data_IF_984081662368
#
_entry.id   IF_984081662368
#
_cell.length_a   1.000
_cell.length_b   1.000
_cell.length_c   1.000
_cell.angle_alpha   90.00
_cell.angle_beta   90.00
_cell.angle_gamma   90.00
#
_symmetry.space_group_name_H-M   'P 1'
#
loop_
_entity.id
_entity.type
_entity.pdbx_description
1 polymer ?
#
# COMPACT_ATOMS: atom_id res chain seq x y z
N UNK A 1 -39.84 -1.03 7.84
CA UNK A 1 -39.50 -2.25 8.22
C UNK A 1 -38.40 -2.47 7.65
N UNK A 2 -37.56 -2.89 8.32
CA UNK A 2 -35.94 -3.18 8.53
C UNK A 2 -36.16 -4.71 8.13
N UNK A 3 -35.48 -4.87 7.13
CA UNK A 3 -35.46 -6.45 7.01
C UNK A 3 -34.08 -6.98 7.73
N UNK A 4 -34.08 -7.28 8.55
CA UNK A 4 -32.97 -8.06 9.58
C UNK A 4 -32.92 -9.36 8.86
N UNK A 5 -31.72 -9.94 8.25
CA UNK A 5 -31.70 -11.13 8.08
C UNK A 5 -30.82 -11.63 8.84
N UNK A 6 -31.92 -12.76 9.73
CA UNK A 6 -30.85 -13.10 10.95
C UNK A 6 -30.10 -14.02 10.41
N UNK A 7 -28.99 -14.60 10.81
CA UNK A 7 -28.22 -15.54 10.28
C UNK A 7 -28.95 -16.76 10.78
N UNK A 8 -29.61 -17.20 9.88
CA UNK A 8 -30.37 -18.73 9.68
C UNK A 8 -29.31 -19.81 9.85
N UNK A 9 -28.68 -20.06 11.23
CA UNK A 9 -28.48 -21.15 11.71
C UNK A 9 -29.52 -22.36 10.78
N UNK A 10 -29.38 -23.05 10.07
CA UNK A 10 -30.12 -24.05 9.54
C UNK A 10 -29.33 -25.70 9.67
N UNK A 11 -29.88 -26.24 11.01
CA UNK A 11 -29.23 -27.56 11.01
C UNK A 11 -29.90 -28.79 10.82
N UNK A 12 -29.29 -29.08 8.89
CA UNK A 12 -30.39 -30.21 8.20
C UNK A 12 -29.10 -31.38 8.33
N UNK A 13 -29.36 -32.96 8.62
CA UNK A 13 -28.43 -33.54 8.36
C UNK A 13 -27.55 -33.73 9.34
N UNK A 14 -26.93 -33.00 10.43
CA UNK A 14 -26.16 -32.76 11.47
C UNK A 14 -25.27 -31.58 10.58
N UNK A 15 -25.24 -31.50 9.70
CA UNK A 15 -24.28 -30.38 9.29
C UNK A 15 -25.33 -28.66 9.34
N UNK A 16 -24.44 -27.57 9.53
CA UNK A 16 -24.74 -26.37 10.02
C UNK A 16 -24.50 -25.84 8.85
N UNK A 17 -25.30 -24.59 8.60
CA UNK A 17 -25.60 -24.28 7.48
C UNK A 17 -25.19 -22.94 8.00
N UNK A 18 -24.22 -22.38 7.61
CA UNK A 18 -24.00 -21.28 8.21
C UNK A 18 -24.21 -20.31 7.68
N UNK A 19 -25.04 -18.93 8.13
CA UNK A 19 -25.20 -17.52 7.07
C UNK A 19 -24.33 -16.64 6.01
N UNK A 20 -23.80 -17.05 5.10
CA UNK A 20 -23.65 -16.11 4.36
C UNK A 20 -22.05 -15.70 4.48
N UNK A 21 -21.44 -16.98 5.14
CA UNK A 21 -19.90 -16.65 5.74
C UNK A 21 -18.58 -17.14 5.21
N UNK A 22 -18.64 -17.70 3.81
CA UNK A 22 -18.02 -18.00 2.88
C UNK A 22 -17.17 -16.33 1.94
N UNK A 23 -16.27 -16.85 1.95
CA UNK A 23 -15.26 -14.84 1.86
C UNK A 23 -15.70 -15.01 0.33
N UNK A 24 -15.64 -15.85 -0.52
CA UNK A 24 -15.60 -15.91 -1.99
C UNK A 24 -17.05 -15.34 -2.49
N UNK A 25 -18.46 -16.10 -2.06
CA UNK A 25 -19.21 -15.70 -2.24
C UNK A 25 -19.89 -13.88 -1.76
N UNK A 26 -19.12 -13.54 -0.12
CA UNK A 26 -19.31 -12.29 0.13
C UNK A 26 -18.92 -11.30 -1.02
N UNK A 27 -17.38 -11.54 -1.10
CA UNK A 27 -16.87 -10.80 -2.47
C UNK A 27 -17.75 -10.20 -3.67
N UNK A 28 -18.23 -11.76 -3.69
CA UNK A 28 -18.72 -11.66 -5.40
C UNK A 28 -20.45 -11.14 -4.81
N UNK A 29 -21.25 -11.34 -3.93
CA UNK A 29 -22.30 -10.89 -3.58
C UNK A 29 -22.36 -9.51 -2.43
N UNK A 30 -21.20 -8.34 -2.64
CA UNK A 30 -21.30 -7.33 -1.87
C UNK A 30 -22.11 -6.49 -1.12
N UNK A 31 -23.14 -6.53 -2.00
CA UNK A 31 -24.41 -5.92 -1.41
C UNK A 31 -25.57 -7.03 -0.82
N UNK A 32 -25.27 -8.08 -0.66
CA UNK A 32 -25.58 -9.49 0.39
C UNK A 32 -25.12 -9.25 1.51
N UNK A 33 -23.75 -9.27 1.25
CA UNK A 33 -23.01 -8.88 2.57
C UNK A 33 -23.38 -7.82 3.42
N UNK A 34 -23.32 -6.60 2.73
CA UNK A 34 -23.78 -5.59 3.23
C UNK A 34 -25.39 -5.22 4.33
N UNK A 35 -25.98 -6.49 3.77
CA UNK A 35 -26.83 -6.10 4.48
C UNK A 35 -26.96 -7.42 5.70
N UNK A 36 -26.13 -8.33 5.87
CA UNK A 36 -26.18 -9.64 6.66
C UNK A 36 -25.28 -9.50 7.73
N UNK A 37 -24.25 -8.49 7.00
CA UNK A 37 -22.78 -8.28 7.97
C UNK A 37 -22.96 -6.87 8.41
N UNK A 38 -23.64 -6.41 9.65
CA UNK A 38 -23.95 -4.54 9.69
C UNK A 38 -22.16 -4.11 9.75
N UNK A 39 -21.42 -4.97 9.88
CA UNK A 39 -19.67 -4.59 10.61
C UNK A 39 -18.99 -4.26 9.51
N UNK A 40 -19.76 -4.73 8.43
CA UNK A 40 -19.36 -4.39 6.85
C UNK A 40 -19.34 -2.79 6.39
N UNK A 41 -20.47 -2.61 6.58
CA UNK A 41 -20.72 -0.96 6.45
C UNK A 41 -19.89 -0.10 7.22
N UNK A 42 -19.39 -0.43 8.33
CA UNK A 42 -18.77 0.35 9.04
C UNK A 42 -17.09 0.24 7.95
N UNK A 43 -16.30 -0.59 7.31
CA UNK A 43 -15.34 -0.76 6.60
C UNK A 43 -15.16 -0.13 5.71
N UNK A 44 -16.56 0.32 4.92
CA UNK A 44 -16.66 1.80 4.09
C UNK A 44 -16.60 2.44 4.56
N UNK A 45 -17.72 3.11 5.74
CA UNK A 45 -17.93 4.04 5.90
C UNK A 45 -16.11 4.89 6.48
N UNK A 46 -15.52 4.38 7.23
CA UNK A 46 -14.38 4.43 7.77
C UNK A 46 -13.29 4.34 6.43
N UNK A 47 -13.37 3.99 5.39
CA UNK A 47 -12.66 3.90 3.72
C UNK A 47 -13.08 5.53 3.55
N UNK A 48 -14.19 5.69 3.40
CA UNK A 48 -14.75 7.21 3.42
C UNK A 48 -14.35 8.10 4.03
N UNK A 49 -14.23 8.04 4.95
CA UNK A 49 -13.80 9.25 6.14
C UNK A 49 -12.07 9.35 5.77
N UNK A 50 -11.66 8.39 5.80
CA UNK A 50 -10.18 8.00 5.51
C UNK A 50 -9.84 9.18 4.49
N UNK A 51 -10.02 8.95 3.05
CA UNK A 51 -10.14 9.04 2.15
C UNK A 51 -10.52 10.94 2.46
N UNK A 52 -11.53 11.28 2.44
CA UNK A 52 -12.16 12.49 2.72
C UNK A 52 -11.19 13.34 4.05
N UNK A 53 -10.50 12.82 4.92
CA UNK A 53 -9.39 13.74 5.77
C UNK A 53 -8.26 13.98 4.88
N UNK A 54 -7.94 12.86 4.24
CA UNK A 54 -6.65 12.98 3.22
C UNK A 54 -6.59 14.13 2.51
N UNK A 55 -8.27 14.45 1.89
CA UNK A 55 -8.06 15.43 0.76
C UNK A 55 -8.14 16.54 1.79
N UNK A 56 -8.92 16.94 3.46
CA UNK A 56 -8.94 18.06 3.68
C UNK A 56 -7.71 18.33 3.62
N UNK A 57 -7.04 17.48 4.36
CA UNK A 57 -5.43 17.31 4.56
C UNK A 57 -4.71 18.54 3.65
N UNK A 58 -4.27 18.02 2.51
CA UNK A 58 -3.63 18.59 1.21
C UNK A 58 -4.40 20.04 0.72
N UNK A 59 -5.93 19.91 0.61
CA UNK A 59 -6.67 21.06 0.33
C UNK A 59 -6.45 22.46 1.54
N UNK A 60 -6.04 21.83 2.85
CA UNK A 60 -5.96 23.07 3.46
C UNK A 60 -4.33 23.32 3.84
N UNK A 61 -3.13 22.73 2.77
CA UNK A 61 -2.10 22.88 2.51
C UNK A 61 -2.08 23.53 0.77
N UNK A 62 -2.66 23.56 0.36
CA UNK A 62 -3.13 24.93 -1.21
C UNK A 62 -2.62 23.79 -1.92
N UNK A 63 -2.60 21.95 -1.99
CA UNK A 63 -2.50 21.17 -3.02
C UNK A 63 -3.55 20.49 -3.91
N UNK A 64 -3.69 21.25 -5.17
CA UNK A 64 -4.79 21.03 -5.79
C UNK A 64 -4.96 19.45 -6.21
N UNK A 65 -6.43 18.67 -6.03
CA UNK A 65 -6.41 17.60 -6.58
C UNK A 65 -6.91 17.54 -8.16
N UNK A 66 -6.23 16.33 -8.99
CA UNK A 66 -6.53 17.15 -10.38
C UNK A 66 -6.94 14.90 -10.41
N UNK A 67 -7.04 15.30 -11.95
CA UNK A 67 -7.72 13.91 -12.31
C UNK A 67 -6.66 13.35 -13.83
N UNK A 68 -5.84 12.52 -13.91
CA UNK A 68 -4.88 12.35 -15.47
C UNK A 68 -5.48 11.84 -16.22
N UNK A 69 -4.90 11.05 -17.37
CA UNK A 69 -5.50 10.18 -18.17
C UNK A 69 -5.15 8.66 -17.56
N UNK A 70 -6.37 7.93 -18.02
CA UNK A 70 -6.68 6.35 -17.34
C UNK A 70 -6.08 5.80 -18.51
N UNK A 71 -6.18 6.48 -19.72
CA UNK A 71 -6.03 5.62 -21.18
C UNK A 71 -4.67 6.36 -21.62
N UNK A 72 -3.35 5.69 -21.37
CA UNK A 72 -2.71 6.00 -22.02
C UNK A 72 -1.17 5.67 -23.21
N UNK A 73 -0.93 6.61 -24.09
CA UNK A 73 -0.01 5.98 -25.32
C UNK A 73 0.91 4.89 -25.25
N UNK A 74 1.72 5.34 -23.71
CA UNK A 74 2.92 4.67 -23.20
C UNK A 74 3.04 4.30 -21.64
N UNK A 75 2.86 3.23 -21.44
CA UNK A 75 2.66 2.96 -19.86
C UNK A 75 4.41 3.02 -19.44
N UNK A 76 3.93 3.42 -18.19
CA UNK A 76 5.34 4.38 -17.21
C UNK A 76 4.73 4.64 -15.59
N UNK A 77 5.61 4.69 -15.39
CA UNK A 77 5.84 5.16 -13.82
C UNK A 77 5.87 4.14 -12.68
N UNK A 78 5.91 2.98 -13.14
CA UNK A 78 6.25 1.24 -12.83
C UNK A 78 6.67 0.47 -13.10
N UNK A 79 6.99 -0.77 -12.70
CA UNK A 79 7.55 -1.80 -13.19
C UNK A 79 6.22 -2.77 -13.37
N UNK A 80 5.44 -3.14 -13.93
CA UNK A 80 3.97 -3.79 -14.36
C UNK A 80 3.77 -3.83 -15.40
N UNK A 81 2.75 -4.90 -15.55
CA UNK A 81 2.30 -5.31 -16.93
C UNK A 81 0.91 -5.00 -17.19
N UNK A 82 0.92 -3.77 -18.21
CA UNK A 82 -0.15 -3.13 -18.70
C UNK A 82 -1.44 -4.12 -18.95
N UNK A 83 -2.88 -3.57 -18.68
CA UNK A 83 -4.22 -3.92 -19.43
C UNK A 83 -3.64 -3.19 -20.89
N UNK A 84 -4.15 -3.58 -22.18
CA UNK A 84 -3.73 -3.06 -23.88
C UNK A 84 -5.29 -3.00 -23.96
N UNK A 85 -5.83 -2.11 -25.19
CA UNK A 85 -6.95 -1.86 -25.11
C UNK A 85 -6.79 -1.21 -26.67
N UNK A 86 -7.67 -1.21 -27.68
CA UNK A 86 -7.52 -0.84 -29.24
C UNK A 86 -8.11 0.98 -29.18
N UNK A 87 -8.32 1.49 -29.81
CA UNK A 87 -8.65 2.88 -29.94
C UNK A 87 -9.39 2.41 -31.59
N UNK A 88 -10.31 2.29 -31.56
CA UNK A 88 -10.93 1.61 -33.11
C UNK A 88 -10.59 2.98 -33.97
N UNK A 89 -11.20 3.98 -33.83
CA UNK A 89 -10.99 4.98 -34.28
C UNK A 89 -10.11 5.86 -35.05
N UNK A 90 -9.29 6.10 -34.10
CA UNK A 90 -7.52 6.21 -34.38
C UNK A 90 -6.40 5.01 -34.74
N UNK A 91 -6.94 3.70 -34.95
CA UNK A 91 -6.18 2.68 -34.95
C UNK A 91 -4.81 2.37 -34.41
N UNK A 92 -5.11 2.62 -33.39
CA UNK A 92 -3.94 3.00 -32.16
C UNK A 92 -4.33 1.83 -30.83
N UNK A 93 -3.34 1.07 -30.72
CA UNK A 93 -3.39 0.50 -29.06
C UNK A 93 -3.07 1.34 -28.25
N UNK A 94 -3.77 1.24 -26.85
CA UNK A 94 -3.82 2.34 -25.64
C UNK A 94 -3.85 1.28 -24.14
N UNK A 95 -3.08 2.07 -23.50
CA UNK A 95 -3.19 0.98 -21.85
C UNK A 95 -3.82 1.88 -20.81
N UNK A 96 -4.14 0.73 -20.22
CA UNK A 96 -4.70 1.38 -19.15
C UNK A 96 -3.13 1.52 -18.03
N UNK A 97 -3.55 2.83 -17.27
CA UNK A 97 -2.31 3.45 -16.67
C UNK A 97 -2.12 2.52 -15.68
N UNK A 98 -0.75 1.66 -14.92
CA UNK A 98 -0.38 1.02 -14.41
C UNK A 98 0.66 1.97 -13.10
N UNK A 99 0.63 3.33 -13.09
CA UNK A 99 0.73 4.27 -12.04
C UNK A 99 0.62 5.85 -13.16
N UNK A 100 0.25 7.20 -12.58
CA UNK A 100 -0.33 8.24 -12.08
C UNK A 100 0.79 9.17 -12.03
N UNK A 101 2.12 9.00 -11.88
CA UNK A 101 3.76 9.82 -11.83
C UNK A 101 3.98 10.65 -12.93
N UNK A 102 4.07 9.98 -14.05
CA UNK A 102 4.19 10.73 -15.08
C UNK A 102 3.62 12.54 -15.37
N UNK A 103 1.96 11.76 -15.57
CA UNK A 103 1.97 13.04 -15.26
C UNK A 103 1.31 13.54 -14.24
N UNK A 104 1.40 13.53 -13.38
CA UNK A 104 1.61 14.30 -11.65
C UNK A 104 2.70 15.31 -12.14
N UNK A 105 4.14 14.56 -12.60
CA UNK A 105 5.21 15.57 -12.87
C UNK A 105 5.22 16.02 -13.72
N UNK A 106 4.21 16.28 -15.08
CA UNK A 106 3.82 16.97 -15.94
C UNK A 106 3.23 18.30 -15.63
N UNK A 107 2.46 18.02 -14.33
CA UNK A 107 1.59 18.86 -13.41
C UNK A 107 2.77 19.99 -12.94
N UNK A 108 3.41 19.80 -12.00
CA UNK A 108 4.92 20.43 -11.26
C UNK A 108 5.46 21.19 -12.65
N UNK A 109 6.13 20.41 -13.98
CA UNK A 109 6.45 21.34 -14.76
C UNK A 109 5.80 22.51 -15.10
N UNK A 110 4.75 21.80 -15.20
CA UNK A 110 3.54 23.40 -16.30
C UNK A 110 3.65 24.14 -15.10
N UNK A 111 3.95 23.90 -13.51
CA UNK A 111 4.44 25.26 -12.92
C UNK A 111 3.70 25.16 -11.49
N UNK A 112 2.68 23.94 -11.23
CA UNK A 112 1.91 23.74 -9.70
C UNK A 112 2.83 23.65 -8.65
N UNK A 113 2.90 23.76 -7.72
CA UNK A 113 3.79 23.73 -6.94
C UNK A 113 3.56 22.76 -5.75
N UNK A 114 2.25 22.21 -5.71
CA UNK A 114 1.66 20.73 -5.31
C UNK A 114 0.08 20.28 -5.89
N UNK A 115 0.29 19.37 -6.30
CA UNK A 115 -0.97 18.20 -7.03
C UNK A 115 -0.58 17.00 -6.54
N UNK A 116 -2.04 16.56 -6.20
CA UNK A 116 -2.37 15.44 -6.01
C UNK A 116 -3.19 14.43 -6.86
N UNK A 117 -3.37 13.25 -6.80
CA UNK A 117 -4.82 12.08 -6.93
C UNK A 117 -5.05 11.36 -6.41
N UNK A 118 -6.07 11.02 -6.23
CA UNK A 118 -6.76 9.55 -5.94
C UNK A 118 -7.30 8.89 -7.30
N UNK A 119 -6.36 7.88 -7.54
CA UNK A 119 -6.38 7.25 -8.88
C UNK A 119 -7.29 5.89 -8.84
N UNK A 120 -7.58 5.33 -10.00
CA UNK A 120 -7.36 3.95 -10.30
C UNK A 120 -6.19 3.50 -10.99
N UNK A 121 -5.27 2.39 -10.79
CA UNK A 121 -4.56 2.03 -11.15
C UNK A 121 -4.92 0.49 -11.80
N UNK A 122 -4.20 0.17 -12.54
CA UNK A 122 -4.41 -1.28 -13.63
C UNK A 122 -2.94 -2.25 -13.89
N UNK A 123 -2.96 -3.09 -13.12
CA UNK A 123 -1.62 -3.82 -13.71
C UNK A 123 -2.30 -5.79 -13.95
N UNK A 124 -2.01 -5.84 -15.12
CA UNK A 124 -2.16 -6.96 -15.79
C UNK A 124 -1.54 -8.34 -14.98
N UNK A 125 -1.04 -8.49 -13.47
CA UNK A 125 -1.14 -9.31 -13.10
C UNK A 125 -1.41 -10.76 -12.35
N UNK A 126 -1.01 -11.21 -11.50
CA UNK A 126 -1.67 -12.28 -10.15
C UNK A 126 -2.83 -11.41 -9.51
N UNK A 127 -3.81 -12.12 -9.05
CA UNK A 127 -4.62 -11.35 -7.80
C UNK A 127 -4.36 -12.52 -6.89
N UNK A 128 -4.48 -11.88 -5.44
CA UNK A 128 -4.53 -12.38 -4.16
C UNK A 128 -5.20 -12.01 -3.04
N UNK A 129 -5.23 -11.95 -1.91
CA UNK A 129 -5.50 -11.38 -0.64
C UNK A 129 -5.50 -9.57 -0.96
N UNK A 130 -4.08 -9.27 -1.18
CA UNK A 130 -3.35 -7.92 -1.15
C UNK A 130 -2.95 -7.09 -2.29
N UNK A 131 -3.19 -8.36 -3.54
CA UNK A 131 -3.23 -7.76 -4.83
C UNK A 131 -4.37 -8.07 -5.53
N UNK A 132 -5.07 -6.70 -6.42
CA UNK A 132 -6.05 -6.65 -7.30
C UNK A 132 -5.72 -6.18 -8.36
N UNK A 133 -6.07 -6.64 -9.48
CA UNK A 133 -5.43 -5.89 -10.81
C UNK A 133 -6.24 -4.34 -11.13
N UNK A 134 -7.14 -3.83 -10.67
CA UNK A 134 -7.50 -3.05 -10.58
C UNK A 134 -7.69 -2.05 -8.38
N UNK A 135 -7.05 -0.93 -8.55
CA UNK A 135 -6.47 -1.08 -7.21
C UNK A 135 -6.23 0.94 -7.43
N UNK A 136 -6.97 1.31 -6.06
CA UNK A 136 -7.01 2.80 -5.37
C UNK A 136 -5.46 3.04 -4.83
N UNK A 137 -5.17 3.69 -5.24
CA UNK A 137 -3.40 4.64 -5.25
C UNK A 137 -4.18 6.10 -4.82
N UNK A 138 -3.33 6.68 -4.01
CA UNK A 138 -2.86 7.91 -4.21
C UNK A 138 -1.77 8.47 -3.79
N UNK A 139 -1.69 9.86 -4.92
CA UNK A 139 -0.27 9.94 -4.85
C UNK A 139 0.27 11.29 -5.47
N UNK A 140 1.03 12.11 -4.58
CA UNK A 140 1.20 13.39 -4.44
C UNK A 140 2.70 13.90 -4.63
N UNK A 141 2.79 15.01 -5.43
CA UNK A 141 3.81 15.65 -5.58
C UNK A 141 4.03 17.02 -4.78
N UNK A 142 4.94 17.81 -4.61
CA UNK A 142 5.34 18.90 -4.11
C UNK A 142 6.82 19.57 -4.40
N UNK A 143 6.95 20.63 -5.43
CA UNK A 143 8.05 20.90 -5.24
C UNK A 143 9.15 21.82 -4.19
N UNK A 144 10.29 21.45 -4.72
CA UNK A 144 11.08 21.98 -3.76
C UNK A 144 10.86 21.24 -1.96
N UNK A 145 10.97 20.02 -2.39
CA UNK A 145 10.52 19.25 -0.85
C UNK A 145 11.64 18.16 -1.19
N UNK A 146 12.25 17.71 -0.20
CA UNK A 146 12.81 16.32 -0.04
C UNK A 146 12.24 15.59 0.84
N UNK A 147 13.04 14.25 0.90
CA UNK A 147 12.64 13.07 1.90
C UNK A 147 12.33 13.29 2.82
N UNK A 148 13.02 14.05 3.76
CA UNK A 148 13.26 14.23 5.34
C UNK A 148 11.50 14.85 5.40
N UNK A 149 11.34 15.88 4.58
CA UNK A 149 9.74 16.90 4.32
C UNK A 149 8.67 15.89 4.25
N UNK A 150 8.94 14.60 3.78
CA UNK A 150 8.10 14.03 3.10
C UNK A 150 7.86 12.74 4.22
N UNK A 151 8.44 12.58 4.90
CA UNK A 151 8.62 11.95 6.26
C UNK A 151 7.66 12.46 7.23
N UNK A 152 7.86 14.07 7.56
CA UNK A 152 7.01 14.67 8.49
C UNK A 152 5.90 14.84 8.16
N UNK A 153 5.70 15.09 6.56
CA UNK A 153 4.04 15.27 6.04
C UNK A 153 3.39 13.98 6.15
N UNK A 154 4.16 12.65 5.96
CA UNK A 154 3.15 11.55 6.25
C UNK A 154 3.06 11.24 7.59
N UNK A 155 4.05 11.06 8.39
CA UNK A 155 3.31 11.36 9.66
C UNK A 155 2.34 12.01 10.46
N UNK A 156 2.57 13.63 9.99
CA UNK A 156 1.60 14.18 10.19
C UNK A 156 0.05 14.02 9.48
N UNK A 157 -0.23 13.66 8.41
CA UNK A 157 -1.15 13.17 7.64
C UNK A 157 -1.87 11.64 8.48
N UNK A 158 -1.04 10.63 8.77
CA UNK A 158 -1.42 9.64 9.40
C UNK A 158 -2.03 9.63 10.93
N UNK A 159 -1.52 10.66 11.29
CA UNK A 159 -2.21 10.99 12.95
C UNK A 159 -3.08 11.52 12.43
N UNK A 160 -3.67 12.67 11.61
CA UNK A 160 -4.84 13.33 11.51
C UNK A 160 -5.91 12.12 11.29
N UNK A 161 -5.40 11.31 10.56
CA UNK A 161 -6.34 10.11 9.84
C UNK A 161 -7.18 9.15 10.73
N UNK A 162 -5.45 8.82 11.48
CA UNK A 162 -6.33 8.02 12.79
C UNK A 162 -6.72 8.96 13.76
N UNK A 163 -6.90 10.11 14.12
CA UNK A 163 -7.46 11.15 15.09
C UNK A 163 -9.17 10.89 14.37
N UNK A 164 -9.42 11.60 12.93
CA UNK A 164 -10.14 11.58 12.64
C UNK A 164 -11.25 10.25 12.34
N UNK A 165 -10.92 9.21 12.33
CA UNK A 165 -11.19 8.07 11.89
C UNK A 165 -11.57 7.19 13.02
N UNK A 166 -10.75 7.17 14.10
CA UNK A 166 -10.82 6.42 15.20
C UNK A 166 -11.23 6.96 16.30
N UNK A 167 -10.90 7.88 16.32
CA UNK A 167 -10.93 9.46 17.68
C UNK A 167 -9.58 9.21 18.55
N UNK A 168 -8.66 8.30 18.21
CA UNK A 168 -7.62 8.05 19.14
C UNK A 168 -6.16 7.69 18.05
N UNK A 169 -5.01 7.87 18.65
CA UNK A 169 -3.92 7.53 17.68
C UNK A 169 -3.44 5.70 18.21
N UNK A 170 -4.06 5.41 19.32
CA UNK A 170 -3.42 4.31 20.19
C UNK A 170 -4.51 3.08 19.74
N UNK A 171 -4.21 2.30 18.64
CA UNK A 171 -5.12 1.33 18.15
C UNK A 171 -4.55 -0.28 18.47
N UNK A 172 -5.33 -1.17 18.47
CA UNK A 172 -5.48 -2.36 18.47
C UNK A 172 -5.62 -2.71 16.54
N UNK A 173 -4.65 -3.21 16.23
CA UNK A 173 -4.64 -4.42 15.55
C UNK A 173 -4.51 -5.50 14.92
N UNK A 174 -4.66 -6.56 14.99
CA UNK A 174 -4.64 -7.78 14.93
C UNK A 174 -3.64 -8.30 16.20
N UNK A 175 -4.24 -7.74 17.37
CA UNK A 175 -3.77 -8.08 18.97
C UNK A 175 -2.65 -7.25 19.22
N UNK A 176 -2.14 -6.65 18.06
CA UNK A 176 -1.50 -5.59 18.45
C UNK A 176 -1.13 -4.48 18.90
N UNK A 177 -0.96 -3.54 20.53
CA UNK A 177 -0.98 -2.02 20.19
C UNK A 177 -0.20 -1.16 19.17
N UNK A 178 -0.73 -0.48 18.45
CA UNK A 178 0.19 0.21 17.49
C UNK A 178 -0.14 1.66 17.52
N UNK A 179 1.13 2.47 17.62
CA UNK A 179 0.72 4.01 18.01
C UNK A 179 0.41 4.98 16.67
N UNK A 180 0.17 5.47 15.96
CA UNK A 180 0.16 6.36 14.95
C UNK A 180 0.24 7.73 15.24
N UNK A 181 0.91 7.98 16.75
CA UNK A 181 1.22 8.99 17.28
C UNK A 181 2.75 9.91 16.90
N UNK A 182 3.05 10.37 16.34
CA UNK A 182 4.73 11.27 15.60
C UNK A 182 5.09 11.25 16.80
N UNK A 183 6.79 11.39 17.02
CA UNK A 183 6.77 11.05 15.40
C UNK A 183 7.25 9.31 15.27
N UNK A 184 7.12 9.28 14.11
CA UNK A 184 7.60 7.67 14.20
C UNK A 184 9.27 7.26 14.03
N UNK A 185 9.24 6.15 14.48
CA UNK A 185 11.23 5.44 14.11
C UNK A 185 11.27 5.97 12.81
N UNK A 186 12.55 6.41 12.46
CA UNK A 186 13.17 6.40 11.44
C UNK A 186 14.73 6.16 11.30
N UNK A 187 15.16 4.86 10.69
CA UNK A 187 16.46 3.86 11.09
C UNK A 187 16.40 3.40 9.27
N UNK A 188 17.80 3.37 9.47
CA UNK A 188 18.81 3.14 8.00
C UNK A 188 18.37 1.35 7.90
N UNK A 189 18.18 1.06 6.48
CA UNK A 189 18.28 -0.09 6.69
C UNK A 189 19.25 -1.40 7.05
N UNK A 190 20.74 -0.97 6.76
CA UNK A 190 21.73 -1.33 7.25
C UNK A 190 21.27 -0.87 8.87
N UNK A 191 21.27 -0.60 9.74
CA UNK A 191 21.04 -0.27 10.97
C UNK A 191 20.00 -1.20 11.44
N UNK A 192 18.55 -1.54 10.94
CA UNK A 192 17.41 -2.30 10.89
C UNK A 192 18.01 -3.96 11.18
N UNK A 193 19.27 -4.09 10.02
CA UNK A 193 19.39 -5.71 9.57
C UNK A 193 20.58 -5.63 10.90
N UNK A 194 21.55 -4.83 11.44
CA UNK A 194 22.12 -5.13 12.68
C UNK A 194 21.86 -5.29 13.64
N UNK A 195 20.63 -4.03 14.19
CA UNK A 195 20.00 -4.36 15.21
C UNK A 195 19.77 -5.94 15.61
N UNK A 196 18.95 -6.90 13.96
CA UNK A 196 18.18 -7.98 14.19
C UNK A 196 19.06 -8.84 14.32
N UNK A 197 20.14 -8.86 13.00
CA UNK A 197 21.19 -10.10 13.09
C UNK A 197 22.37 -9.70 13.43
N UNK A 198 22.43 -9.31 14.24
CA UNK A 198 24.05 -8.69 14.43
C UNK A 198 25.53 -8.50 13.77
N UNK A 199 24.74 -8.60 12.17
CA UNK A 199 25.35 -8.50 11.10
C UNK A 199 25.26 -7.09 10.38
N UNK A 200 26.51 -6.61 10.08
CA UNK A 200 26.91 -5.09 8.67
C UNK A 200 26.96 -5.27 8.04
N UNK A 201 26.21 -4.93 6.63
CA UNK A 201 26.25 -5.28 5.54
C UNK A 201 27.41 -4.38 4.91
N UNK A 202 27.74 -2.91 5.75
CA UNK A 202 28.71 -1.68 4.72
C UNK A 202 29.68 -2.69 4.07
N UNK A 203 29.60 -2.06 3.18
CA UNK A 203 31.19 -2.81 2.54
C UNK A 203 31.13 -4.05 1.85
N UNK A 204 30.08 -4.93 2.60
CA UNK A 204 29.90 -6.33 2.31
C UNK A 204 30.39 -6.77 0.59
N UNK A 205 31.06 -7.46 0.12
CA UNK A 205 31.10 -8.14 -1.00
C UNK A 205 29.54 -9.19 -1.04
N UNK A 206 29.63 -9.85 -2.52
CA UNK A 206 28.24 -10.78 -2.55
C UNK A 206 28.67 -11.83 -2.09
N UNK A 207 29.89 -12.04 -2.22
CA UNK A 207 30.26 -14.16 -1.42
C UNK A 207 30.18 -13.28 0.11
N UNK A 208 30.33 -12.55 0.98
CA UNK A 208 30.04 -12.05 2.19
C UNK A 208 28.94 -12.15 2.54
N UNK A 209 28.14 -11.63 1.46
CA UNK A 209 26.25 -11.58 1.77
C UNK A 209 25.72 -12.86 1.68
N UNK A 210 26.65 -13.53 0.91
CA UNK A 210 25.74 -15.00 0.45
C UNK A 210 26.26 -15.96 1.85
N UNK A 211 27.69 -15.88 2.41
CA UNK A 211 27.83 -16.57 3.54
C UNK A 211 26.95 -16.25 4.41
N UNK A 212 26.64 -15.03 4.78
CA UNK A 212 25.93 -14.40 6.07
C UNK A 212 24.60 -14.84 5.78
N UNK A 213 23.77 -14.82 4.21
CA UNK A 213 22.64 -15.79 4.55
C UNK A 213 22.40 -17.35 4.90
N UNK A 214 23.42 -17.92 4.46
CA UNK A 214 24.01 -19.13 4.66
C UNK A 214 23.90 -18.81 6.58
N UNK A 215 24.79 -18.29 7.16
CA UNK A 215 24.66 -18.32 8.65
C UNK A 215 23.56 -17.84 9.30
N UNK A 216 22.49 -17.02 8.67
CA UNK A 216 21.70 -16.49 9.17
C UNK A 216 20.05 -17.32 8.48
N UNK A 217 20.50 -18.65 7.58
CA UNK A 217 19.14 -19.51 7.91
C UNK A 217 18.13 -18.40 6.54
N UNK A 218 18.84 -17.75 5.69
CA UNK A 218 18.03 -16.94 4.55
C UNK A 218 18.18 -17.79 3.28
N UNK A 219 16.88 -18.27 3.01
CA UNK A 219 17.20 -18.69 1.60
C UNK A 219 16.78 -18.10 0.65
N UNK A 220 17.77 -18.09 -0.44
CA UNK A 220 18.66 -16.97 -1.78
C UNK A 220 18.59 -18.16 -2.76
N UNK A 221 18.31 -17.38 -4.18
CA UNK A 221 18.95 -17.87 -5.21
C UNK A 221 19.83 -17.49 -5.50
N UNK A 222 20.91 -18.55 -6.19
CA UNK A 222 22.06 -18.76 -6.64
C UNK A 222 22.16 -17.53 -7.67
N UNK A 223 21.01 -16.58 -8.27
CA UNK A 223 21.15 -15.75 -9.24
C UNK A 223 20.91 -14.29 -8.98
N UNK A 224 20.69 -14.23 -7.30
CA UNK A 224 20.59 -13.37 -6.56
C UNK A 224 21.80 -12.55 -6.51
N UNK A 225 22.03 -10.58 -6.99
CA UNK A 225 22.80 -10.01 -6.65
C UNK A 225 22.72 -9.72 -5.30
N UNK A 226 23.66 -8.78 -5.29
CA UNK A 226 23.67 -7.89 -4.16
C UNK A 226 23.06 -7.61 -3.21
N UNK A 227 22.35 -6.80 -4.31
CA UNK A 227 20.80 -5.65 -3.53
C UNK A 227 19.86 -7.00 -3.38
N UNK A 228 19.22 -7.91 -3.82
CA UNK A 228 18.55 -9.09 -3.68
C UNK A 228 18.95 -9.86 -2.65
N UNK A 229 20.15 -9.98 -2.04
CA UNK A 229 20.84 -10.62 -0.68
C UNK A 229 20.52 -9.86 0.38
N UNK A 230 20.69 -8.49 0.24
CA UNK A 230 20.41 -7.09 1.51
C UNK A 230 18.43 -7.25 1.71
N UNK A 231 17.85 -7.41 0.52
CA UNK A 231 16.52 -7.69 0.66
C UNK A 231 16.56 -8.57 1.49
N UNK A 232 16.51 -10.27 0.70
CA UNK A 232 16.53 -10.95 1.49
C UNK A 232 16.91 -11.39 3.18
N UNK A 233 17.43 -10.54 3.70
CA UNK A 233 17.69 -10.51 4.96
C UNK A 233 17.24 -9.87 5.34
N UNK A 234 17.14 -8.36 4.96
CA UNK A 234 15.54 -7.69 5.45
C UNK A 234 14.05 -7.82 5.80
N UNK A 235 13.68 -8.92 4.63
CA UNK A 235 12.43 -9.42 4.70
C UNK A 235 12.13 -10.18 5.42
N UNK A 236 13.57 -11.36 5.98
CA UNK A 236 13.22 -11.94 6.97
C UNK A 236 13.36 -11.65 8.39
N UNK A 237 14.30 -10.85 8.15
CA UNK A 237 14.45 -10.59 10.15
C UNK A 237 13.67 -9.72 10.59
N UNK A 238 13.50 -8.40 9.39
CA UNK A 238 12.82 -6.56 10.28
C UNK A 238 11.74 -6.58 9.60
N UNK A 239 11.01 -7.10 8.63
CA UNK A 239 9.68 -6.50 8.12
C UNK A 239 9.08 -7.16 9.27
N UNK A 240 8.84 -8.21 9.04
CA UNK A 240 7.51 -9.25 10.22
C UNK A 240 7.96 -8.47 11.59
N UNK A 241 8.64 -7.60 11.89
CA UNK A 241 8.89 -7.30 13.50
C UNK A 241 9.29 -5.42 13.04
N UNK A 242 8.53 -4.97 12.54
CA UNK A 242 8.31 -3.65 12.21
C UNK A 242 6.68 -3.47 12.23
N UNK A 243 6.20 -3.61 13.72
CA UNK A 243 4.48 -3.47 14.29
C UNK A 243 4.59 -2.05 14.46
N UNK A 244 5.00 -1.05 14.87
CA UNK A 244 5.09 0.01 15.05
C UNK A 244 5.76 0.85 13.79
N UNK A 245 4.46 2.32 13.45
CA UNK A 245 4.64 2.76 12.34
C UNK A 245 6.69 3.60 12.08
N UNK A 246 7.44 3.16 10.93
CA UNK A 246 8.50 3.19 10.92
C UNK A 246 8.92 3.25 9.34
N UNK A 247 10.13 4.51 9.28
CA UNK A 247 10.55 4.62 8.05
C UNK A 247 11.94 4.17 7.97
N UNK A 248 12.14 3.33 7.06
CA UNK A 248 13.18 2.52 7.00
C UNK A 248 14.12 3.25 5.77
N UNK A 249 15.04 4.13 5.79
CA UNK A 249 15.71 4.75 5.28
C UNK A 249 17.25 4.60 4.71
N UNK A 250 18.24 5.12 4.05
CA UNK A 250 19.45 4.77 3.01
C UNK A 250 19.38 3.75 2.62
N UNK A 251 18.47 2.89 1.73
CA UNK A 251 18.77 1.72 0.66
C UNK A 251 20.13 1.91 0.11
N UNK A 252 20.74 0.65 0.77
CA UNK A 252 21.94 0.12 -0.34
C UNK A 252 21.80 0.79 -1.96
N UNK A 253 22.81 1.37 -2.45
CA UNK A 253 22.39 1.42 -4.06
C UNK A 253 22.33 0.51 -4.47
N UNK A 254 22.71 -0.70 -4.44
CA UNK A 254 22.73 -2.05 -5.16
C UNK A 254 21.29 -2.52 -5.37
N UNK A 255 20.42 -1.82 -4.43
CA UNK A 255 19.05 -2.07 -4.71
C UNK A 255 18.13 -1.25 -5.44
#
# INVERSE_FOLDING_TARGET
KSIRPLPVVKEKDGKVYDAFTDPDTRYRQRYVDLVVNPQVREVFAKRAKIIATMRRFFDERGYLEVETPILQPIPGGAAARPFITHHNTLDTDLYLRIANELYLKRLIVGGFNGVYEFAKDFRNEGMDRTHNPEFTVMEIYVTYKDYLWMMDFTEEMVEQVALAVNGTTELEIWGQQVSFRRPFRRITMTDAIREKTGFDITGKSEEELREACKQLNVEVDETFGKGKLIDAIFGQYCEEELIQPTFITDYPREM
#
